data_IF_900451706600
#
_entry.id   IF_900451706600
#
_cell.length_a   1.000
_cell.length_b   1.000
_cell.length_c   1.000
_cell.angle_alpha   90.00
_cell.angle_beta   90.00
_cell.angle_gamma   90.00
#
_symmetry.space_group_name_H-M   'P 1'
#
loop_
_entity.id
_entity.type
_entity.pdbx_description
1 polymer ?
#
# COMPACT_ATOMS: atom_id res chain seq x y z
N UNK A 1 -23.20 4.11 -20.40
CA UNK A 1 -22.06 4.55 -19.52
C UNK A 1 -22.24 4.92 -18.26
N UNK A 2 -21.39 3.63 -17.88
CA UNK A 2 -20.79 3.02 -16.68
C UNK A 2 -19.91 4.66 -15.67
N UNK A 3 -20.85 5.27 -14.50
CA UNK A 3 -20.34 5.78 -13.91
C UNK A 3 -19.16 4.98 -12.44
N UNK A 4 -17.56 5.16 -13.27
CA UNK A 4 -16.79 4.60 -12.23
C UNK A 4 -16.74 4.80 -10.70
N UNK A 5 -17.38 4.72 -10.14
CA UNK A 5 -17.56 5.15 -8.51
C UNK A 5 -16.00 4.86 -8.10
N UNK A 6 -15.16 5.49 -7.84
CA UNK A 6 -14.21 5.66 -6.83
C UNK A 6 -14.24 5.47 -5.58
N UNK A 7 -14.89 4.56 -5.11
CA UNK A 7 -15.12 4.72 -3.60
C UNK A 7 -13.48 4.98 -2.79
N UNK A 8 -13.11 6.58 -2.71
CA UNK A 8 -11.95 6.65 -1.79
C UNK A 8 -12.42 6.39 -0.33
N UNK A 9 -12.35 4.92 0.10
CA UNK A 9 -12.31 4.76 1.26
C UNK A 9 -11.44 5.73 2.18
N UNK A 10 -11.96 7.03 3.00
CA UNK A 10 -11.04 8.03 3.94
C UNK A 10 -11.10 6.60 5.12
N UNK A 11 -10.33 5.70 4.88
CA UNK A 11 -9.54 5.05 6.11
C UNK A 11 -9.14 6.22 6.72
N UNK A 12 -10.73 6.26 8.25
CA UNK A 12 -10.19 7.14 9.44
C UNK A 12 -9.32 5.72 10.33
N UNK A 13 -8.09 5.59 9.97
CA UNK A 13 -7.43 4.96 10.78
C UNK A 13 -7.43 5.71 12.33
N UNK A 14 -8.15 5.73 13.16
CA UNK A 14 -7.61 5.74 14.48
C UNK A 14 -6.72 4.07 14.86
N UNK A 15 -5.66 3.93 14.42
CA UNK A 15 -4.82 2.72 14.17
C UNK A 15 -3.92 3.17 15.49
N UNK A 16 -3.98 2.46 16.22
CA UNK A 16 -3.48 2.41 17.74
C UNK A 16 -1.56 2.14 17.23
N UNK A 17 -0.81 2.94 16.65
CA UNK A 17 0.37 2.56 16.89
C UNK A 17 1.23 2.80 17.63
N UNK A 18 1.94 2.36 18.80
CA UNK A 18 2.83 2.07 19.14
C UNK A 18 3.88 2.47 18.62
N UNK A 19 4.69 4.06 18.97
CA UNK A 19 5.73 3.81 18.81
C UNK A 19 7.07 2.97 18.81
N UNK A 20 7.26 1.90 18.49
CA UNK A 20 8.21 0.86 19.47
C UNK A 20 9.20 0.92 18.17
N UNK A 21 10.75 1.29 19.20
CA UNK A 21 11.89 0.99 18.10
C UNK A 21 11.99 -0.11 17.47
N UNK A 22 12.10 0.21 16.60
CA UNK A 22 12.35 -0.98 15.21
C UNK A 22 13.41 -2.66 15.52
N UNK A 23 13.89 -2.33 16.24
CA UNK A 23 14.79 -3.33 17.49
C UNK A 23 14.11 -4.35 17.92
N UNK A 24 13.21 -4.17 18.46
CA UNK A 24 12.65 -5.06 19.51
C UNK A 24 10.81 -5.96 18.40
N UNK A 25 10.68 -5.20 17.52
CA UNK A 25 9.97 -5.83 16.34
C UNK A 25 9.84 -7.68 17.27
N UNK A 26 8.59 -8.02 17.64
CA UNK A 26 8.71 -9.46 18.05
C UNK A 26 8.03 -10.49 16.11
N UNK A 27 8.79 -11.12 15.96
CA UNK A 27 9.01 -12.03 14.96
C UNK A 27 7.50 -12.13 14.73
N UNK A 28 7.16 -11.18 13.24
CA UNK A 28 6.13 -11.49 13.13
C UNK A 28 5.02 -12.93 12.72
N UNK A 29 4.24 -13.19 12.61
CA UNK A 29 3.46 -14.48 12.72
C UNK A 29 3.98 -14.56 11.05
N UNK A 30 4.63 -15.96 10.38
CA UNK A 30 5.31 -15.79 8.95
C UNK A 30 3.94 -15.25 8.62
N UNK A 31 3.84 -14.17 7.28
CA UNK A 31 2.67 -13.87 6.98
C UNK A 31 2.11 -15.07 6.11
N UNK A 32 0.86 -15.25 6.12
CA UNK A 32 0.71 -16.06 4.55
C UNK A 32 1.07 -15.27 3.18
N UNK A 33 2.11 -16.12 2.36
CA UNK A 33 2.39 -15.57 1.05
C UNK A 33 2.29 -13.92 0.99
N UNK A 34 3.69 -13.33 1.08
CA UNK A 34 3.44 -12.21 1.08
C UNK A 34 3.43 -11.12 -0.37
N UNK A 35 3.03 -12.02 -1.59
CA UNK A 35 2.75 -12.06 -2.56
C UNK A 35 1.55 -12.19 -2.65
N UNK A 36 0.44 -12.53 -2.35
CA UNK A 36 -0.68 -12.82 -2.05
C UNK A 36 -1.60 -11.99 -1.53
N UNK A 37 -0.62 -11.49 0.28
CA UNK A 37 -0.87 -10.08 0.86
C UNK A 37 -1.22 -8.87 0.23
N UNK A 38 0.59 -8.63 -0.73
CA UNK A 38 0.95 -7.20 -1.39
C UNK A 38 -0.64 -7.60 -3.03
N UNK A 39 -0.83 -8.67 -3.52
CA UNK A 39 -1.74 -8.31 -4.53
C UNK A 39 -3.48 -7.93 -3.30
N UNK A 40 -4.03 -8.82 -2.54
CA UNK A 40 -5.33 -8.60 -1.94
C UNK A 40 -5.06 -6.69 -1.40
N UNK A 41 -4.25 -6.53 -0.79
CA UNK A 41 -4.12 -5.20 -0.70
C UNK A 41 -3.90 -3.82 -1.55
N UNK A 42 -3.28 -4.76 -2.89
CA UNK A 42 -3.47 -3.62 -4.18
C UNK A 42 -4.97 -3.54 -4.39
N UNK A 43 -5.76 -4.96 -4.06
CA UNK A 43 -6.76 -4.83 -5.44
C UNK A 43 -7.81 -3.98 -4.10
N UNK A 44 -7.22 -3.93 -2.84
CA UNK A 44 -8.34 -3.43 -1.77
C UNK A 44 -8.67 -1.70 -2.00
N UNK A 45 -6.88 -1.21 -2.35
CA UNK A 45 -6.46 0.05 -2.58
C UNK A 45 -7.11 0.53 -4.14
N UNK A 46 -7.50 -0.44 -5.22
CA UNK A 46 -8.13 -0.31 -6.27
C UNK A 46 -9.85 -0.23 -6.60
N UNK A 47 -10.37 -0.25 -5.20
CA UNK A 47 -11.63 -0.26 -5.00
C UNK A 47 -12.57 -1.68 -5.18
N UNK A 48 -11.56 -2.64 -5.48
CA UNK A 48 -11.65 -3.85 -6.38
C UNK A 48 -11.09 -4.93 -5.13
N UNK A 49 -11.94 -5.23 -3.92
CA UNK A 49 -11.42 -6.54 -2.89
C UNK A 49 -11.66 -7.78 -3.74
N UNK A 50 -10.57 -8.77 -3.34
CA UNK A 50 -11.15 -10.18 -4.13
C UNK A 50 -11.81 -10.59 -3.89
N UNK A 51 -12.85 -11.19 -4.50
CA UNK A 51 -13.65 -12.37 -4.02
C UNK A 51 -13.20 -14.00 -3.44
N UNK A 52 -13.77 -14.49 -2.76
CA UNK A 52 -12.98 -15.48 -2.12
C UNK A 52 -12.58 -16.31 -3.26
N UNK A 53 -13.10 -16.78 -4.08
CA UNK A 53 -12.84 -17.31 -5.42
C UNK A 53 -11.35 -17.19 -6.04
N UNK A 54 -11.23 -15.62 -6.26
CA UNK A 54 -10.23 -15.04 -6.86
C UNK A 54 -8.74 -15.09 -5.87
N UNK A 55 -9.11 -14.44 -4.21
CA UNK A 55 -8.44 -15.19 -3.03
C UNK A 55 -7.53 -16.57 -3.38
N UNK A 56 -8.25 -17.39 -3.37
CA UNK A 56 -8.16 -18.98 -3.25
C UNK A 56 -7.31 -19.06 -4.80
N UNK A 57 -7.90 -18.69 -5.86
CA UNK A 57 -6.75 -18.74 -7.36
C UNK A 57 -5.49 -17.65 -7.34
N UNK A 58 -5.41 -16.76 -6.23
CA UNK A 58 -3.98 -16.14 -6.21
C UNK A 58 -3.06 -16.97 -5.30
N UNK A 59 -4.06 -17.55 -3.99
CA UNK A 59 -2.72 -18.47 -3.47
C UNK A 59 -2.72 -19.48 -3.76
N UNK A 60 -3.59 -20.46 -4.27
CA UNK A 60 -3.16 -21.94 -5.33
C UNK A 60 -1.74 -21.29 -6.35
N UNK A 61 -1.64 -20.13 -6.78
CA UNK A 61 -1.00 -19.37 -8.22
C UNK A 61 0.27 -19.14 -7.42
N UNK A 62 0.24 -19.16 -5.78
CA UNK A 62 1.92 -18.33 -5.89
C UNK A 62 2.21 -19.64 -4.58
N UNK A 63 1.26 -20.61 -4.62
CA UNK A 63 1.93 -21.68 -3.43
C UNK A 63 3.01 -22.28 -3.56
N UNK A 64 4.01 -22.08 -2.33
CA UNK A 64 5.30 -22.75 -2.66
C UNK A 64 5.99 -21.98 -1.16
N UNK A 65 7.20 -22.36 -1.36
CA UNK A 65 8.17 -21.05 -0.18
C UNK A 65 8.91 -20.38 -0.56
N UNK A 66 8.57 -19.77 -2.42
CA UNK A 66 9.69 -19.00 -2.90
C UNK A 66 8.77 -18.66 -4.08
N UNK A 67 8.33 -17.00 -3.85
CA UNK A 67 7.72 -16.66 -4.78
C UNK A 67 8.34 -15.54 -5.71
N UNK A 68 8.30 -15.19 -6.86
CA UNK A 68 8.90 -14.61 -7.79
C UNK A 68 7.96 -13.71 -8.30
N UNK A 69 8.48 -12.30 -8.41
CA UNK A 69 7.49 -11.06 -9.28
C UNK A 69 6.66 -11.27 -10.52
N UNK A 70 7.46 -12.67 -11.04
CA UNK A 70 6.47 -12.48 -12.61
C UNK A 70 5.80 -13.66 -11.77
N UNK A 71 5.34 -14.22 -11.15
CA UNK A 71 4.41 -14.76 -10.24
C UNK A 71 3.37 -14.01 -10.01
N UNK A 72 3.25 -12.89 -8.98
CA UNK A 72 2.98 -11.95 -8.87
C UNK A 72 2.13 -11.37 -9.76
N UNK A 73 3.01 -10.89 -10.75
CA UNK A 73 2.37 -10.30 -11.85
C UNK A 73 0.56 -11.21 -12.38
N UNK A 74 1.56 -12.30 -12.77
CA UNK A 74 0.32 -13.46 -13.30
C UNK A 74 -0.55 -13.22 -12.61
N UNK A 75 -0.55 -13.51 -11.09
CA UNK A 75 -1.67 -14.02 -10.24
C UNK A 75 -2.43 -12.52 -10.40
N UNK A 76 -1.86 -11.58 -10.62
CA UNK A 76 -2.98 -10.19 -10.54
C UNK A 76 -3.50 -10.02 -11.22
N UNK A 77 -3.07 -10.40 -12.51
CA UNK A 77 -3.50 -10.62 -14.62
C UNK A 77 -4.58 -11.30 -14.25
N UNK A 78 -4.33 -12.64 -13.66
CA UNK A 78 -5.56 -13.21 -13.52
C UNK A 78 -6.88 -12.73 -12.70
N UNK A 79 -6.27 -11.91 -11.88
CA UNK A 79 -8.02 -11.07 -11.17
C UNK A 79 -8.25 -9.60 -11.56
N UNK A 80 -7.60 -9.38 -12.75
CA UNK A 80 -7.87 -8.30 -13.70
C UNK A 80 -7.10 -6.84 -13.18
N UNK A 81 -6.26 -6.99 -12.67
CA UNK A 81 -4.93 -5.70 -11.96
C UNK A 81 -4.06 -5.64 -13.86
N UNK A 82 -3.72 -4.84 -14.10
CA UNK A 82 -2.95 -4.40 -15.41
C UNK A 82 -1.76 -4.23 -14.94
N UNK A 83 -0.59 -5.14 -14.44
CA UNK A 83 0.34 -5.03 -13.86
C UNK A 83 1.83 -5.19 -14.67
N UNK A 84 2.76 -4.09 -14.57
CA UNK A 84 4.13 -3.78 -15.40
C UNK A 84 5.49 -4.29 -14.20
N UNK A 85 6.66 -4.77 -14.85
CA UNK A 85 7.66 -5.03 -13.81
C UNK A 85 7.92 -4.08 -14.50
N UNK A 86 9.06 -2.74 -13.21
CA UNK A 86 9.57 -2.23 -13.64
C UNK A 86 10.85 -2.63 -12.61
N UNK A 87 12.31 -1.81 -13.40
CA UNK A 87 13.07 -1.36 -12.86
C UNK A 87 13.86 -0.52 -12.34
N UNK A 88 13.99 0.41 -11.11
CA UNK A 88 14.15 1.76 -10.83
C UNK A 88 14.65 2.24 -9.48
N UNK A 89 15.55 3.28 -9.30
CA UNK A 89 15.28 3.70 -8.16
C UNK A 89 14.19 4.00 -7.21
N UNK A 90 13.98 4.39 -5.80
CA UNK A 90 12.87 4.49 -5.05
C UNK A 90 12.96 5.91 -5.62
N UNK A 91 13.13 6.49 -5.82
CA UNK A 91 12.86 8.08 -5.93
C UNK A 91 12.17 8.45 -7.44
N UNK A 92 12.79 7.53 -8.52
CA UNK A 92 12.16 7.69 -9.63
C UNK A 92 11.00 6.79 -9.76
N UNK A 93 10.75 5.88 -8.69
CA UNK A 93 9.86 5.06 -9.10
C UNK A 93 8.63 6.44 -8.12
N UNK A 94 9.12 6.93 -6.85
CA UNK A 94 7.76 8.17 -5.86
C UNK A 94 7.81 9.34 -7.19
N UNK A 95 8.50 9.92 -7.96
CA UNK A 95 8.32 11.01 -8.77
C UNK A 95 7.96 10.95 -10.43
N UNK A 96 8.10 9.59 -10.69
CA UNK A 96 7.94 9.17 -12.31
C UNK A 96 6.64 7.97 -12.49
N UNK A 97 6.09 7.50 -11.30
CA UNK A 97 4.75 6.48 -11.03
C UNK A 97 3.92 6.77 -10.20
N UNK A 98 2.52 7.02 -10.83
CA UNK A 98 1.60 7.70 -9.58
C UNK A 98 0.88 6.41 -9.48
N UNK A 99 0.20 6.64 -7.90
CA UNK A 99 -0.08 4.91 -7.36
C UNK A 99 0.25 4.20 -6.87
N UNK A 100 -0.30 3.04 -6.17
CA UNK A 100 0.69 2.12 -5.34
C UNK A 100 1.35 0.92 -6.21
N UNK A 101 2.43 0.60 -5.64
CA UNK A 101 2.96 -0.15 -6.29
C UNK A 101 3.61 -1.30 -5.60
N UNK A 102 3.51 -2.97 -5.98
CA UNK A 102 4.06 -4.22 -5.07
C UNK A 102 5.67 -3.63 -5.35
N UNK A 103 6.54 -3.66 -4.10
CA UNK A 103 7.73 -3.47 -4.11
C UNK A 103 8.39 -4.67 -3.92
N UNK A 104 9.66 -5.11 -4.15
CA UNK A 104 10.49 -5.91 -3.35
C UNK A 104 11.49 -5.79 -2.26
N UNK A 105 11.74 -6.20 -0.82
CA UNK A 105 12.56 -5.76 -0.35
C UNK A 105 13.34 -7.23 0.10
N UNK A 106 14.51 -6.60 0.21
CA UNK A 106 15.74 -7.95 0.47
C UNK A 106 15.84 -7.97 2.13
N UNK A 107 16.15 -8.50 2.67
CA UNK A 107 16.77 -9.03 4.30
C UNK A 107 15.67 -8.86 5.08
N UNK A 108 14.66 -9.02 4.93
CA UNK A 108 14.25 -10.44 4.57
C UNK A 108 13.78 -9.97 3.47
N UNK A 109 13.88 -11.27 1.93
CA UNK A 109 12.98 -11.08 1.01
C UNK A 109 11.60 -10.87 1.52
N UNK A 110 10.98 -9.77 1.09
CA UNK A 110 9.56 -9.43 0.87
C UNK A 110 8.86 -8.74 0.04
N UNK A 111 7.45 -9.14 -0.04
CA UNK A 111 7.14 -8.22 -0.66
C UNK A 111 5.96 -6.99 -0.32
N UNK A 112 5.65 -5.90 -0.60
CA UNK A 112 4.76 -4.93 0.14
C UNK A 112 4.22 -4.06 -0.90
N UNK A 113 2.99 -3.24 -0.57
CA UNK A 113 2.75 -2.00 -1.46
C UNK A 113 2.85 -0.94 -0.91
N UNK A 114 3.65 -0.52 -1.82
CA UNK A 114 4.19 1.12 -1.13
C UNK A 114 3.16 2.11 -1.81
N UNK A 115 2.47 3.06 -1.06
CA UNK A 115 1.52 4.28 -1.47
C UNK A 115 2.30 5.55 -1.85
N UNK A 116 2.99 5.90 -1.12
CA UNK A 116 3.81 6.96 -0.94
C UNK A 116 4.86 6.95 -0.04
N UNK A 117 5.99 8.12 -0.30
CA UNK A 117 6.68 8.48 0.46
C UNK A 117 7.45 9.92 0.30
N UNK A 118 7.73 10.88 1.71
CA UNK A 118 8.41 11.94 1.37
C UNK A 118 9.81 11.83 1.61
N UNK A 119 10.48 12.59 1.86
CA UNK A 119 12.02 12.85 2.60
C UNK A 119 12.63 11.97 3.90
N UNK A 120 11.50 11.90 4.98
CA UNK A 120 11.76 11.15 5.46
C UNK A 120 10.85 10.06 6.23
N UNK A 121 9.95 9.57 5.53
CA UNK A 121 9.08 8.72 5.92
C UNK A 121 8.69 7.97 4.35
N UNK A 122 8.06 6.51 4.58
CA UNK A 122 7.52 5.98 4.00
C UNK A 122 5.90 4.67 4.15
N UNK A 123 4.99 5.16 3.73
CA UNK A 123 3.87 5.03 3.77
C UNK A 123 3.76 3.38 2.93
N UNK A 124 3.56 1.83 3.66
CA UNK A 124 3.65 0.88 2.75
C UNK A 124 2.32 0.03 3.29
N UNK A 125 1.33 -0.58 3.28
CA UNK A 125 0.62 -1.70 3.56
C UNK A 125 1.34 -2.74 3.36
N UNK A 126 0.82 -3.74 4.59
CA UNK A 126 1.80 -4.91 4.78
C UNK A 126 0.42 -5.77 5.34
N UNK A 127 0.94 -7.08 4.94
CA UNK A 127 -0.94 -7.63 5.33
C UNK A 127 -2.23 -7.30 5.71
N UNK A 128 -2.66 -6.69 5.03
CA UNK A 128 -3.98 -5.21 5.32
C UNK A 128 -3.89 -4.20 6.09
N UNK A 129 -2.69 -4.13 6.55
CA UNK A 129 -2.53 -3.02 7.43
C UNK A 129 -1.58 -1.90 7.16
N UNK A 130 -1.93 -0.51 7.39
CA UNK A 130 -1.03 0.69 7.13
C UNK A 130 0.09 0.58 8.08
N UNK A 131 1.26 0.53 7.52
CA UNK A 131 2.93 0.87 8.16
C UNK A 131 3.69 2.24 7.57
N UNK A 132 3.93 2.92 8.73
CA UNK A 132 5.30 4.01 8.47
C UNK A 132 5.71 3.63 8.64
N UNK A 133 7.17 3.98 8.22
CA UNK A 133 8.35 3.56 8.36
C UNK A 133 9.53 4.61 7.79
N UNK A 134 11.03 4.89 8.32
CA UNK A 134 11.65 5.19 8.39
C UNK A 134 11.82 5.25 6.89
N UNK A 135 12.30 6.31 5.90
CA UNK A 135 12.39 6.21 4.45
C UNK A 135 13.54 5.65 4.10
N UNK A 136 14.56 6.05 4.89
CA UNK A 136 16.15 5.51 5.02
C UNK A 136 16.25 3.62 5.18
N UNK A 137 15.28 2.89 6.45
CA UNK A 137 14.73 1.74 6.67
C UNK A 137 14.68 1.27 5.06
N UNK A 138 13.11 1.55 4.52
CA UNK A 138 12.67 0.69 3.29
C UNK A 138 14.00 1.07 2.08
N UNK A 139 14.52 2.39 1.80
CA UNK A 139 15.53 2.48 1.08
C UNK A 139 16.97 1.25 1.21
N UNK A 140 17.18 1.46 2.54
CA UNK A 140 18.08 0.16 2.61
C UNK A 140 17.58 -1.18 2.13
N UNK A 141 16.30 -1.67 1.93
CA UNK A 141 16.29 -2.89 2.11
C UNK A 141 15.35 -2.84 0.28
N UNK A 142 14.99 -2.29 -0.14
CA UNK A 142 14.33 -2.00 -1.47
C UNK A 142 15.13 -2.24 -2.55
N UNK A 143 15.06 -3.65 -3.57
CA UNK A 143 15.80 -3.97 -4.06
C UNK A 143 15.83 -3.70 -5.86
N UNK A 144 15.33 -2.46 -5.76
CA UNK A 144 15.08 -1.50 -7.62
C UNK A 144 14.14 -2.33 -8.22
N UNK A 145 13.33 -3.28 -7.18
CA UNK A 145 12.16 -4.03 -8.44
C UNK A 145 10.71 -3.51 -7.89
N UNK A 146 10.12 -3.61 -8.79
CA UNK A 146 8.68 -3.05 -8.73
C UNK A 146 7.42 -3.99 -9.52
N UNK A 147 6.40 -3.84 -9.18
CA UNK A 147 5.11 -4.25 -10.02
C UNK A 147 4.46 -2.71 -10.00
N UNK A 148 4.12 -2.12 -11.34
CA UNK A 148 3.65 -0.87 -11.56
C UNK A 148 2.36 -1.16 -11.87
N UNK A 149 0.94 -0.67 -11.00
CA UNK A 149 -0.18 -0.59 -12.27
C UNK A 149 0.01 0.55 -13.46
N UNK A 150 -0.73 -0.71 -14.33
CA UNK A 150 -0.73 0.43 -15.63
C UNK A 150 -2.68 0.64 -15.40
N UNK A 151 -2.46 2.22 -15.13
CA UNK A 151 -3.86 2.78 -15.57
C UNK A 151 -4.22 3.36 -16.35
N UNK A 152 -5.06 3.48 -17.41
CA UNK A 152 -5.13 4.04 -18.56
C UNK A 152 -5.69 5.55 -17.72
N UNK A 153 -4.57 6.51 -18.27
CA UNK A 153 -5.13 7.71 -18.13
C UNK A 153 -5.65 8.53 -16.71
N UNK A 154 -4.73 8.63 -16.23
CA UNK A 154 -4.83 9.07 -14.56
C UNK A 154 -5.20 10.68 -14.04
N UNK A 155 -5.06 11.04 -15.29
CA UNK A 155 -4.72 12.89 -15.45
C UNK A 155 -6.09 13.15 -14.72
N UNK A 156 -7.12 12.51 -15.43
CA UNK A 156 -8.65 13.03 -14.89
C UNK A 156 -9.28 12.02 -14.38
N UNK A 157 -8.51 11.46 -13.36
CA UNK A 157 -9.22 10.58 -12.45
C UNK A 157 -9.48 11.00 -10.94
N UNK A 158 -10.44 11.21 -9.98
CA UNK A 158 -10.59 12.05 -8.82
C UNK A 158 -9.57 10.59 -7.94
N UNK A 159 -8.30 11.52 -6.78
CA UNK A 159 -7.21 11.15 -6.58
C UNK A 159 -7.17 11.39 -5.42
N UNK A 160 -7.20 10.54 -4.22
CA UNK A 160 -7.17 10.92 -3.01
C UNK A 160 -5.07 11.36 -3.03
N UNK A 161 -4.79 12.67 -2.57
CA UNK A 161 -3.58 12.82 -2.76
C UNK A 161 -3.07 13.30 -1.03
N UNK A 162 -2.43 12.69 0.00
CA UNK A 162 -2.13 13.07 1.17
C UNK A 162 -0.74 14.47 1.08
N UNK A 163 -0.99 15.24 1.41
CA UNK A 163 -0.39 16.22 1.77
C UNK A 163 1.28 16.35 2.43
N UNK A 164 0.49 15.69 3.68
CA UNK A 164 1.72 15.85 4.76
C UNK A 164 1.27 14.95 5.88
N UNK A 165 2.09 14.02 6.87
CA UNK A 165 1.43 13.68 7.82
C UNK A 165 1.33 14.82 8.89
N UNK A 166 0.22 15.62 9.28
CA UNK A 166 0.28 16.42 10.36
C UNK A 166 0.60 15.66 11.70
N UNK A 167 1.57 15.46 12.64
CA UNK A 167 1.63 15.28 14.00
C UNK A 167 0.62 15.97 15.10
N UNK A 168 -0.58 14.90 15.47
CA UNK A 168 -0.90 15.80 16.40
C UNK A 168 -0.78 15.86 17.69
N UNK A 169 0.67 15.85 18.14
CA UNK A 169 1.27 16.03 19.35
C UNK A 169 2.16 15.22 19.82
N UNK A 170 2.93 15.21 20.49
CA UNK A 170 3.65 15.27 22.09
C UNK A 170 4.28 13.79 22.32
N UNK A 171 4.85 13.41 21.04
CA UNK A 171 5.88 11.73 21.54
C UNK A 171 6.57 12.26 23.02
N UNK A 172 6.02 11.71 24.14
CA UNK A 172 6.59 12.22 25.50
C UNK A 172 7.28 10.19 26.14
N UNK A 173 6.54 9.45 25.64
CA UNK A 173 7.55 8.11 26.03
C UNK A 173 6.93 6.95 25.25
N UNK A 174 7.73 5.60 25.80
CA UNK A 174 6.87 4.63 24.57
C UNK A 174 5.56 3.55 24.99
N UNK A 175 4.81 3.46 24.02
CA UNK A 175 3.58 2.45 24.11
C UNK A 175 2.44 4.38 24.55
N UNK A 176 2.09 5.17 23.86
CA UNK A 176 1.31 6.52 23.47
C UNK A 176 1.18 6.02 22.43
N UNK A 177 -0.28 6.07 22.62
CA UNK A 177 -1.72 6.32 21.62
C UNK A 177 -1.29 7.37 20.58
N UNK A 178 -0.49 7.35 19.88
CA UNK A 178 -0.16 8.37 18.38
C UNK A 178 -1.69 8.58 17.72
N UNK A 179 -2.35 9.65 17.59
CA UNK A 179 -3.36 10.03 16.28
C UNK A 179 -2.39 10.56 15.38
N UNK A 180 -2.91 10.33 13.95
CA UNK A 180 -1.92 10.45 12.68
C UNK A 180 -3.18 11.05 11.86
N UNK A 181 -3.07 12.53 11.63
CA UNK A 181 -3.89 13.32 10.94
C UNK A 181 -3.13 13.60 9.70
N UNK A 182 -3.78 13.56 8.64
CA UNK A 182 -3.37 13.99 7.15
C UNK A 182 -4.21 14.92 6.37
N UNK A 183 -3.89 15.84 5.72
CA UNK A 183 -4.94 16.78 5.08
C UNK A 183 -4.20 16.04 3.40
N UNK A 184 -5.81 15.47 3.13
CA UNK A 184 -6.16 14.81 1.31
C UNK A 184 -6.24 15.82 0.69
N UNK A 185 -5.76 15.91 -0.21
CA UNK A 185 -5.73 17.10 -1.58
C UNK A 185 -6.79 16.07 -2.64
N UNK A 186 -7.41 16.87 -3.64
CA UNK A 186 -7.78 15.95 -4.74
C UNK A 186 -6.45 16.24 -5.89
N UNK A 187 -5.67 15.41 -6.25
CA UNK A 187 -4.86 15.21 -7.23
C UNK A 187 -5.05 15.25 -8.55
N UNK A 188 -6.74 14.74 -8.50
CA UNK A 188 -7.00 14.90 -9.74
C UNK A 188 -7.92 15.96 -10.79
N UNK A 189 -8.37 15.46 -12.02
CA UNK A 189 -8.98 16.61 -12.20
C UNK A 189 -10.94 16.78 -11.97
N UNK A 190 -10.90 15.46 -11.79
CA UNK A 190 -12.34 14.93 -11.26
C UNK A 190 -12.51 15.35 -9.97
N UNK A 191 -13.69 15.74 -9.11
CA UNK A 191 -13.72 16.28 -7.80
C UNK A 191 -14.00 14.51 -7.40
N UNK A 192 -13.14 14.75 -5.88
CA UNK A 192 -13.23 13.79 -5.30
C UNK A 192 -14.75 13.62 -4.30
N UNK A 193 -15.41 12.14 -4.07
CA UNK A 193 -16.79 11.97 -3.12
C UNK A 193 -16.19 11.28 -1.93
N UNK A 194 -16.43 11.96 -0.91
CA UNK A 194 -15.85 11.20 0.82
C UNK A 194 -17.40 10.64 0.99
N UNK A 195 -17.40 9.39 1.32
CA UNK A 195 -18.02 8.73 2.40
C UNK A 195 -17.71 8.77 3.72
N UNK A 196 -18.36 9.42 4.66
CA UNK A 196 -18.22 9.23 6.36
C UNK A 196 -19.41 8.02 6.65
N UNK A 197 -18.27 7.26 7.21
CA UNK A 197 -19.55 5.91 7.54
C UNK A 197 -20.19 6.18 8.95
N UNK A 198 -21.43 6.44 9.06
CA UNK A 198 -22.54 6.59 10.17
C UNK A 198 -21.79 6.11 11.32
N UNK A 199 -21.73 6.71 12.47
CA UNK A 199 -22.02 5.68 13.42
C UNK A 199 -22.27 4.64 13.92
N UNK A 200 -22.21 3.86 14.10
CA UNK A 200 -22.59 2.46 14.49
C UNK A 200 -23.15 2.78 15.95
N UNK A 201 -24.43 2.93 15.84
CA UNK A 201 -25.20 3.09 17.07
C UNK A 201 -25.88 2.11 18.57
#
# INVERSE_FOLDING_TARGET
MGSLQAAVALLWLSGRCAAQPCADMPPRPAPQNCGVSALESLAYLMGRPLSGEQASAVEAALAGDTVSMLQIKTAGEAVGLSLRGARASLDDLLQGVPGPRIVHLADPAHFTVLLQADAEWAQTMDGGRLVLLPRSELERHYTGEALVLQMPDLDDAPRAQPEALCHAFGVTGVGQEVEHCFRVANGGRTPLTLQVPEPDG
#
